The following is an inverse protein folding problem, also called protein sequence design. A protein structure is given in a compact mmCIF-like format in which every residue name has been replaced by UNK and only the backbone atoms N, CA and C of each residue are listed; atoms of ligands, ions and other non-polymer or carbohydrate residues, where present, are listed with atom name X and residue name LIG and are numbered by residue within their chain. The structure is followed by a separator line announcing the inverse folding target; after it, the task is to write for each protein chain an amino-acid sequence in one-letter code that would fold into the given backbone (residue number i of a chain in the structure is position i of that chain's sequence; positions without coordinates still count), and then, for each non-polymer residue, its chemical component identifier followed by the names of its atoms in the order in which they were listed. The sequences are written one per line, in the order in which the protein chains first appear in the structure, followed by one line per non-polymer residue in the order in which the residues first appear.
data_IF_994311029956
#
_entry.id   IF_994311029956
#
_cell.length_a   1.000
_cell.length_b   1.000
_cell.length_c   1.000
_cell.angle_alpha   90.00
_cell.angle_beta   90.00
_cell.angle_gamma   90.00
#
_symmetry.space_group_name_H-M   'P 1'
#
loop_
_entity.id
_entity.type
_entity.pdbx_description
1 polymer ?
#
# COMPACT_ATOMS: atom_id res chain seq x y z
N UNK A 1 -35.64 32.62 83.20
CA UNK A 1 -35.81 33.39 81.72
C UNK A 1 -34.47 32.89 81.28
N UNK A 2 -34.30 32.77 79.52
CA UNK A 2 -33.32 32.97 78.81
C UNK A 2 -32.77 32.02 78.11
N UNK A 3 -33.44 31.02 77.39
CA UNK A 3 -33.06 29.98 76.68
C UNK A 3 -31.76 30.74 74.93
N UNK A 4 -30.67 30.81 75.15
CA UNK A 4 -30.33 30.59 73.88
C UNK A 4 -30.46 29.95 72.34
N UNK A 5 -30.92 30.12 71.19
CA UNK A 5 -31.08 29.32 70.06
C UNK A 5 -29.83 28.76 69.14
N UNK A 6 -29.41 27.73 68.47
CA UNK A 6 -28.55 27.32 68.14
C UNK A 6 -29.58 26.82 66.40
N UNK A 7 -29.17 27.59 66.02
CA UNK A 7 -29.47 27.34 64.30
C UNK A 7 -28.92 26.44 63.63
N UNK A 8 -29.33 25.32 63.06
CA UNK A 8 -29.09 23.86 62.12
C UNK A 8 -30.06 23.78 60.94
N UNK A 9 -29.88 24.02 59.87
CA UNK A 9 -30.41 23.66 58.89
C UNK A 9 -28.80 23.22 58.21
N UNK A 10 -28.81 21.79 58.05
CA UNK A 10 -28.32 20.92 56.69
C UNK A 10 -28.93 20.83 55.58
N UNK A 11 -28.68 21.39 54.40
CA UNK A 11 -29.21 21.00 53.10
C UNK A 11 -28.10 20.03 52.46
N UNK A 12 -28.35 18.89 52.33
CA UNK A 12 -27.70 17.72 51.65
C UNK A 12 -28.66 17.27 50.90
N UNK A 13 -28.72 17.16 49.77
CA UNK A 13 -29.18 16.48 48.66
C UNK A 13 -29.13 16.80 47.48
N UNK A 14 -28.56 18.14 47.07
CA UNK A 14 -28.07 18.11 44.90
C UNK A 14 -26.48 18.03 45.23
N UNK A 15 -25.73 17.74 45.72
CA UNK A 15 -24.59 18.15 45.11
C UNK A 15 -23.78 16.39 44.72
N UNK A 16 -24.37 15.27 44.91
CA UNK A 16 -23.64 14.03 44.52
C UNK A 16 -24.01 13.98 42.69
N UNK A 17 -25.25 13.59 42.21
CA UNK A 17 -25.87 13.57 41.23
C UNK A 17 -25.09 14.65 40.17
N UNK A 18 -24.92 15.37 40.38
CA UNK A 18 -24.65 16.65 39.59
C UNK A 18 -23.11 16.54 39.28
N UNK A 19 -22.09 15.85 40.36
CA UNK A 19 -20.73 15.75 40.32
C UNK A 19 -20.84 14.63 39.37
N UNK A 20 -21.47 13.32 39.44
CA UNK A 20 -21.49 12.37 39.11
C UNK A 20 -22.28 12.47 37.14
N UNK A 21 -23.13 13.56 36.95
CA UNK A 21 -23.01 13.75 35.43
C UNK A 21 -21.81 14.55 34.86
N UNK A 22 -21.52 15.47 35.61
CA UNK A 22 -20.24 16.10 35.01
C UNK A 22 -19.41 15.23 34.60
N UNK A 23 -18.95 14.45 35.76
CA UNK A 23 -17.92 13.33 35.46
C UNK A 23 -18.09 11.96 33.99
N UNK A 24 -19.49 12.10 33.90
CA UNK A 24 -19.93 11.36 32.33
C UNK A 24 -19.82 12.00 31.19
N UNK A 25 -20.27 12.78 31.45
CA UNK A 25 -20.41 14.35 30.05
C UNK A 25 -18.49 14.63 29.37
N UNK A 26 -17.85 14.69 30.89
CA UNK A 26 -16.52 15.09 30.37
C UNK A 26 -15.89 14.48 29.90
N UNK A 27 -15.83 12.75 30.57
CA UNK A 27 -15.59 11.22 29.70
C UNK A 27 -16.04 11.46 28.54
N UNK A 28 -16.99 11.93 28.15
CA UNK A 28 -17.71 11.61 26.48
C UNK A 28 -17.08 12.22 25.52
N UNK A 29 -16.92 13.62 26.07
CA UNK A 29 -16.29 14.88 25.40
C UNK A 29 -15.13 14.46 25.23
N UNK A 30 -14.07 13.80 26.26
CA UNK A 30 -13.02 13.21 25.99
C UNK A 30 -13.06 12.41 25.08
N UNK A 31 -13.68 11.45 25.00
CA UNK A 31 -13.69 10.36 23.74
C UNK A 31 -13.96 10.36 22.75
N UNK A 32 -15.13 11.91 22.61
CA UNK A 32 -15.13 12.38 21.22
C UNK A 32 -13.94 13.47 20.49
N UNK A 33 -13.65 13.86 21.81
CA UNK A 33 -12.20 14.75 21.18
C UNK A 33 -11.06 14.05 20.73
N UNK A 34 -10.95 12.71 21.31
CA UNK A 34 -9.93 11.93 20.73
C UNK A 34 -9.98 11.13 19.12
N UNK A 35 -11.81 10.72 19.26
CA UNK A 35 -11.77 10.61 18.56
C UNK A 35 -11.71 11.46 16.82
N UNK A 36 -12.35 12.69 17.09
CA UNK A 36 -11.96 13.53 15.85
C UNK A 36 -10.32 14.04 15.71
N UNK A 37 -9.76 14.14 17.21
CA UNK A 37 -8.08 14.04 16.67
C UNK A 37 -7.47 12.87 15.71
N UNK A 38 -7.68 11.77 16.42
CA UNK A 38 -7.64 10.40 15.01
C UNK A 38 -8.18 10.76 13.87
N UNK A 39 -9.71 11.10 13.67
CA UNK A 39 -9.67 10.98 12.14
C UNK A 39 -9.01 12.18 11.53
N UNK A 40 -8.67 13.55 12.32
CA UNK A 40 -8.20 14.29 11.58
C UNK A 40 -6.87 14.24 10.92
N UNK A 41 -5.99 13.24 12.00
CA UNK A 41 -4.54 13.03 11.95
C UNK A 41 -4.73 11.79 10.63
N UNK A 42 -5.79 10.86 10.50
CA UNK A 42 -5.79 10.15 9.58
C UNK A 42 -6.30 11.03 8.21
N UNK A 43 -6.88 11.86 8.35
CA UNK A 43 -7.57 12.59 7.44
C UNK A 43 -6.01 13.39 6.46
N UNK A 44 -4.92 13.64 7.35
CA UNK A 44 -3.88 14.66 6.88
C UNK A 44 -2.80 13.06 6.85
N UNK A 45 -2.85 11.76 6.63
CA UNK A 45 -1.78 11.09 6.22
C UNK A 45 -1.98 11.02 5.04
N UNK A 46 -0.56 10.59 4.21
CA UNK A 46 -0.76 10.17 3.14
C UNK A 46 -1.87 8.83 2.31
N UNK A 47 -1.68 8.52 3.01
CA UNK A 47 -1.97 6.91 3.56
C UNK A 47 -3.51 6.10 4.60
N UNK A 48 -3.94 5.56 4.23
CA UNK A 48 -5.17 4.64 4.89
C UNK A 48 -4.62 3.47 5.15
N UNK A 49 -4.18 2.74 6.64
CA UNK A 49 -4.47 1.26 6.37
C UNK A 49 -5.99 0.69 6.59
N UNK A 50 -5.86 -0.89 5.40
CA UNK A 50 -7.24 -0.80 5.75
C UNK A 50 -7.13 -2.15 6.18
N UNK A 51 -7.98 -2.46 7.37
CA UNK A 51 -7.75 -3.73 8.17
C UNK A 51 -9.04 -4.06 8.58
N UNK A 52 -10.01 -3.93 8.01
CA UNK A 52 -11.08 -4.33 8.01
C UNK A 52 -12.01 -5.00 6.45
N UNK A 53 -12.63 -6.32 5.95
CA UNK A 53 -12.95 -6.89 4.90
C UNK A 53 -14.34 -5.47 4.41
N UNK A 54 -14.56 -5.09 4.92
CA UNK A 54 -16.01 -3.40 4.77
C UNK A 54 -14.94 -2.72 4.03
N UNK A 55 -13.85 -1.76 4.78
CA UNK A 55 -12.93 -0.92 4.22
C UNK A 55 -12.75 -1.18 3.15
N UNK A 56 -12.25 -2.61 2.96
CA UNK A 56 -11.54 -2.89 1.59
C UNK A 56 -12.33 -2.90 0.55
N UNK A 57 -13.73 -3.11 0.89
CA UNK A 57 -14.58 -3.30 -0.01
C UNK A 57 -15.18 -2.11 -0.53
N UNK A 58 -15.43 -0.78 0.66
CA UNK A 58 -15.70 0.04 0.26
C UNK A 58 -14.96 0.81 -0.75
N UNK A 59 -13.45 0.83 -0.62
CA UNK A 59 -12.69 1.43 -1.54
C UNK A 59 -12.64 0.71 -2.77
N UNK A 60 -12.88 -0.47 -3.22
CA UNK A 60 -12.68 -1.21 -4.09
C UNK A 60 -13.83 -0.55 -5.02
N UNK A 61 -15.10 -0.15 -4.54
CA UNK A 61 -15.80 0.37 -5.41
C UNK A 61 -16.19 1.59 -5.88
N UNK A 62 -14.37 2.13 -5.43
CA UNK A 62 -14.48 3.58 -5.77
C UNK A 62 -13.43 3.21 -6.58
N UNK A 63 -11.99 2.21 -6.80
CA UNK A 63 -11.36 1.87 -8.08
C UNK A 63 -11.74 1.73 -8.95
N UNK A 64 -13.11 0.96 -9.31
CA UNK A 64 -13.55 0.54 -10.42
C UNK A 64 -14.37 1.54 -11.56
N UNK A 65 -14.24 2.80 -10.69
CA UNK A 65 -14.93 4.46 -11.58
C UNK A 65 -13.76 5.37 -11.82
N UNK A 66 -12.13 4.34 -11.55
CA UNK A 66 -10.96 5.45 -12.14
C UNK A 66 -10.80 5.66 -13.19
N UNK A 67 -10.33 6.72 -14.30
CA UNK A 67 -9.74 6.63 -15.10
C UNK A 67 -8.73 5.48 -15.18
N UNK A 68 -9.01 5.11 -16.86
CA UNK A 68 -8.12 3.98 -16.86
C UNK A 68 -6.57 4.70 -17.87
N UNK A 69 -6.38 5.62 -18.51
CA UNK A 69 -5.53 6.46 -18.94
C UNK A 69 -5.61 7.58 -18.17
N UNK A 70 -4.17 8.40 -17.98
CA UNK A 70 -3.24 7.64 -17.50
C UNK A 70 -3.65 6.45 -16.29
N UNK A 71 -3.19 5.38 -16.21
CA UNK A 71 -3.68 4.47 -15.40
C UNK A 71 -3.35 4.87 -13.52
N UNK A 72 -4.60 4.80 -12.97
CA UNK A 72 -4.71 5.22 -12.06
C UNK A 72 -4.46 4.45 -10.60
N UNK A 73 -4.20 3.09 -10.71
CA UNK A 73 -3.59 2.29 -9.74
C UNK A 73 -1.89 2.00 -9.78
N UNK A 74 -1.59 2.54 -8.65
CA UNK A 74 -0.07 1.81 -8.53
C UNK A 74 0.33 0.49 -7.90
N UNK A 75 0.72 -0.12 -7.65
CA UNK A 75 1.01 -1.60 -7.01
C UNK A 75 2.09 -1.77 -6.57
N UNK A 76 2.49 -2.32 -5.46
CA UNK A 76 3.36 -3.01 -4.97
C UNK A 76 2.98 -4.45 -4.13
N UNK A 77 3.73 -5.07 -3.75
CA UNK A 77 2.99 -6.12 -2.08
C UNK A 77 4.53 -6.32 -1.47
N UNK A 78 4.17 -6.56 0.01
CA UNK A 78 5.20 -6.48 0.96
C UNK A 78 4.58 -7.94 1.34
N UNK A 79 5.66 -8.48 2.04
CA UNK A 79 5.63 -9.74 2.72
C UNK A 79 6.50 -10.86 2.91
N UNK A 80 6.87 -11.93 4.59
CA UNK A 80 7.37 -12.72 4.18
C UNK A 80 7.84 -13.76 2.91
N UNK A 81 8.94 -13.38 2.46
CA UNK A 81 9.69 -15.07 1.38
C UNK A 81 8.54 -13.95 0.73
N UNK A 82 8.45 -13.20 0.00
CA UNK A 82 7.00 -12.73 -0.69
C UNK A 82 7.47 -13.93 -2.33
N UNK A 83 6.83 -14.88 -2.39
CA UNK A 83 6.70 -15.77 -3.21
C UNK A 83 5.72 -17.03 -3.09
N UNK A 84 5.63 -17.68 -3.50
CA UNK A 84 4.34 -19.36 -3.29
C UNK A 84 4.95 -19.57 -2.13
N UNK A 85 6.21 -19.61 -1.85
CA UNK A 85 6.90 -19.96 -0.87
C UNK A 85 6.62 -19.20 0.50
N UNK A 86 6.02 -18.23 0.58
CA UNK A 86 6.00 -17.44 1.60
C UNK A 86 4.56 -16.94 2.19
N UNK A 87 4.40 -15.66 2.52
CA UNK A 87 3.26 -14.77 2.07
C UNK A 87 3.11 -13.65 2.00
N UNK A 88 1.59 -12.98 1.64
CA UNK A 88 1.74 -11.64 1.36
C UNK A 88 1.02 -11.04 2.45
N UNK A 89 1.54 -9.82 3.38
CA UNK A 89 1.30 -9.15 4.60
C UNK A 89 0.46 -8.08 4.46
N UNK A 90 1.35 -7.34 3.35
CA UNK A 90 0.60 -5.95 2.88
C UNK A 90 0.10 -6.07 1.00
N UNK A 91 -0.57 -5.57 0.96
CA UNK A 91 -1.08 -4.78 -0.37
C UNK A 91 -1.22 -3.44 -0.45
N UNK A 92 -0.13 -2.91 -1.33
CA UNK A 92 -0.20 -1.45 -1.20
C UNK A 92 -1.01 -0.83 -2.77
N UNK A 93 -1.96 0.33 -2.83
CA UNK A 93 -2.71 0.78 -3.53
C UNK A 93 -2.06 2.02 -4.17
N UNK A 94 -1.31 3.19 -4.50
CA UNK A 94 -1.49 4.27 -4.80
C UNK A 94 -2.62 4.61 -5.56
N UNK A 95 -3.64 5.53 -5.62
CA UNK A 95 -4.17 6.20 -6.44
C UNK A 95 -4.09 7.29 -6.69
N UNK A 96 -3.95 7.69 -7.72
CA UNK A 96 -3.21 8.42 -8.45
C UNK A 96 -4.22 10.04 -8.57
N UNK A 97 -5.57 10.00 -8.91
CA UNK A 97 -6.70 11.12 -8.86
C UNK A 97 -6.87 11.38 -7.37
N UNK A 98 -6.54 10.39 -6.09
CA UNK A 98 -6.61 10.59 -4.92
C UNK A 98 -5.52 11.34 -4.46
N UNK A 99 -4.10 11.03 -5.17
CA UNK A 99 -3.19 11.49 -4.24
C UNK A 99 -2.74 10.59 -2.91
N UNK A 100 -3.18 9.38 -3.17
CA UNK A 100 -2.97 8.55 -1.53
C UNK A 100 -3.05 7.72 -1.51
N UNK A 101 -2.35 6.86 -0.84
CA UNK A 101 -2.14 5.51 -0.57
C UNK A 101 -3.12 4.45 0.14
N UNK A 102 -3.77 3.42 -0.26
CA UNK A 102 -4.29 2.42 0.45
C UNK A 102 -2.99 0.77 0.82
N UNK A 103 -3.10 0.75 2.43
CA UNK A 103 -2.04 -0.32 2.65
C UNK A 103 -2.92 -1.12 3.20
N UNK A 104 -3.15 -2.00 2.61
CA UNK A 104 -4.45 -3.41 2.75
C UNK A 104 -3.53 -4.49 3.65
N UNK A 105 -4.22 -4.87 4.84
CA UNK A 105 -3.75 -5.68 5.78
C UNK A 105 -4.36 -6.94 5.60
N UNK A 106 -3.10 -7.27 4.47
CA UNK A 106 -3.46 -8.72 4.04
C UNK A 106 -3.56 -9.94 4.91
N UNK A 107 -2.20 -9.75 5.99
CA UNK A 107 -2.11 -10.72 6.91
C UNK A 107 -3.12 -10.90 7.52
N UNK A 108 -4.04 -10.15 9.18
CA UNK A 108 -4.91 -10.18 9.61
C UNK A 108 -6.28 -10.63 8.24
N UNK A 109 -6.38 -10.41 7.33
CA UNK A 109 -7.64 -10.06 6.45
C UNK A 109 -7.72 -11.91 5.78
N UNK A 110 -6.47 -12.14 5.17
CA UNK A 110 -6.52 -13.46 4.55
C UNK A 110 -7.16 -13.38 3.39
N UNK A 111 -7.88 -13.78 3.03
CA UNK A 111 -8.58 -14.60 1.74
C UNK A 111 -10.38 -13.25 1.88
N UNK A 112 -10.26 -12.80 3.14
CA UNK A 112 -11.49 -11.73 3.45
C UNK A 112 -10.89 -10.46 2.71
N UNK A 113 -9.69 -10.17 2.75
CA UNK A 113 -9.19 -9.04 1.85
C UNK A 113 -9.67 -8.65 0.44
N UNK A 114 -9.45 -10.31 -0.31
CA UNK A 114 -9.82 -10.32 -1.93
C UNK A 114 -11.14 -10.49 -2.07
N UNK A 115 -12.26 -11.41 -1.00
CA UNK A 115 -13.45 -12.26 -1.29
C UNK A 115 -15.04 -11.27 -0.84
N UNK A 116 -14.82 -10.25 -0.09
CA UNK A 116 -15.48 -9.36 0.64
C UNK A 116 -15.80 -8.58 -0.87
N UNK A 117 -17.71 -9.03 -1.06
CA UNK A 117 -18.17 -8.28 -1.90
C UNK A 117 -18.74 -6.78 -1.65
N UNK A 118 -18.21 -5.52 -2.29
CA UNK A 118 -18.37 -4.18 -2.14
C UNK A 118 -20.53 -4.29 -2.35
N UNK A 119 -20.84 -2.91 -2.22
CA UNK A 119 -22.40 -3.07 -2.71
C UNK A 119 -22.99 -3.19 -4.14
N UNK A 120 -21.99 -3.11 -4.99
CA UNK A 120 -22.23 -3.38 -6.21
C UNK A 120 -21.46 -4.88 -7.15
N UNK A 121 -21.27 -5.67 -6.16
CA UNK A 121 -20.88 -7.08 -6.03
C UNK A 121 -19.04 -7.02 -6.40
N UNK A 122 -18.57 -6.49 -6.87
CA UNK A 122 -17.30 -5.83 -7.03
C UNK A 122 -16.27 -6.25 -5.97
N UNK A 123 -15.15 -7.28 -6.14
CA UNK A 123 -14.28 -7.46 -4.96
C UNK A 123 -13.11 -7.03 -5.38
N UNK A 124 -11.97 -7.08 -4.40
CA UNK A 124 -10.72 -6.52 -4.49
C UNK A 124 -9.88 -7.58 -5.86
N UNK A 125 -10.22 -8.93 -5.75
CA UNK A 125 -9.90 -10.30 -6.68
C UNK A 125 -10.35 -9.69 -8.33
N UNK A 126 -11.63 -9.73 -8.19
CA UNK A 126 -11.95 -9.13 -9.74
C UNK A 126 -10.99 -7.85 -9.62
N UNK A 127 -11.00 -6.96 -9.27
CA UNK A 127 -10.09 -5.49 -9.83
C UNK A 127 -8.61 -5.92 -10.36
N UNK A 128 -8.40 -6.63 -9.52
CA UNK A 128 -6.62 -7.21 -10.01
C UNK A 128 -6.67 -8.00 -11.03
N UNK A 129 -7.97 -8.91 -11.07
CA UNK A 129 -8.29 -9.71 -12.08
C UNK A 129 -8.57 -9.15 -13.64
N UNK A 130 -9.35 -8.13 -13.36
CA UNK A 130 -9.81 -7.12 -14.79
C UNK A 130 -8.85 -6.77 -15.26
N UNK A 131 -8.77 -7.04 -16.78
CA UNK A 131 -7.95 -6.88 -17.94
C UNK A 131 -8.28 -4.86 -18.45
N UNK A 132 -9.16 -4.71 -18.11
CA UNK A 132 -10.12 -3.19 -18.63
C UNK A 132 -9.73 -2.44 -17.54
N UNK A 133 -8.76 -2.73 -16.00
CA UNK A 133 -8.62 -1.61 -15.59
C UNK A 133 -7.20 -1.90 -15.42
N UNK A 134 -6.01 -1.19 -15.27
CA UNK A 134 -4.50 -0.77 -15.83
C UNK A 134 -4.09 -0.87 -13.89
N UNK A 135 -3.36 -2.30 -14.04
CA UNK A 135 -2.67 -1.84 -12.47
C UNK A 135 -1.02 -1.74 -12.75
N UNK A 136 0.00 -0.88 -12.42
CA UNK A 136 1.11 -0.51 -12.49
C UNK A 136 1.66 -1.16 -11.84
N UNK A 137 2.90 -1.42 -11.93
CA UNK A 137 3.64 -2.41 -10.78
C UNK A 137 5.05 -2.33 -11.18
N UNK A 138 6.33 -2.28 -10.31
CA UNK A 138 7.47 -2.29 -10.43
C UNK A 138 8.11 -3.43 -10.46
N UNK A 139 8.23 -4.40 -11.96
CA UNK A 139 8.54 -6.14 -11.55
C UNK A 139 8.01 -6.74 -11.04
N UNK A 140 6.72 -7.47 -11.82
CA UNK A 140 5.73 -7.85 -11.30
C UNK A 140 5.89 -9.43 -10.94
N UNK A 141 6.96 -9.78 -11.24
CA UNK A 141 7.28 -11.61 -11.32
C UNK A 141 6.88 -12.04 -9.69
N UNK A 142 7.57 -11.57 -8.81
CA UNK A 142 7.18 -12.36 -7.21
C UNK A 142 5.87 -11.61 -6.54
N UNK A 143 4.79 -10.63 -7.00
CA UNK A 143 3.90 -10.06 -6.91
C UNK A 143 2.76 -11.13 -7.34
N UNK A 144 2.87 -11.63 -8.89
CA UNK A 144 2.31 -12.40 -9.27
C UNK A 144 2.38 -13.80 -8.98
N UNK A 145 3.34 -14.14 -8.30
CA UNK A 145 3.93 -15.34 -8.00
C UNK A 145 3.16 -15.39 -6.80
N UNK A 146 3.23 -14.85 -5.77
CA UNK A 146 2.42 -14.90 -4.66
C UNK A 146 0.75 -14.47 -4.69
N UNK A 147 0.47 -14.13 -5.53
CA UNK A 147 -0.82 -13.57 -5.47
C UNK A 147 -1.37 -14.81 -6.15
N UNK A 148 -1.56 -15.47 -7.08
CA UNK A 148 -1.50 -17.02 -7.88
C UNK A 148 -1.69 -17.71 -7.00
N UNK A 149 -0.45 -18.32 -6.20
CA UNK A 149 0.11 -19.25 -5.82
C UNK A 149 -0.73 -19.55 -4.06
N UNK A 150 -0.42 -17.95 -3.30
CA UNK A 150 -1.42 -17.90 -1.96
C UNK A 150 -2.78 -17.90 -2.37
N UNK A 151 -3.66 -16.96 -3.43
CA UNK A 151 -4.67 -16.98 -2.74
C UNK A 151 -5.56 -17.19 -4.37
N UNK A 152 -4.85 -17.62 -5.22
CA UNK A 152 -5.38 -18.13 -6.73
C UNK A 152 -6.22 -17.14 -7.27
N UNK A 153 -4.90 -15.88 -7.20
CA UNK A 153 -5.54 -14.47 -8.39
C UNK A 153 -4.96 -14.51 -9.39
N UNK A 154 -5.09 -14.07 -10.61
CA UNK A 154 -4.80 -14.53 -11.93
C UNK A 154 -4.57 -12.52 -12.53
N UNK A 155 -3.67 -12.41 -11.99
CA UNK A 155 -3.28 -10.98 -12.07
C UNK A 155 -3.36 -10.18 -13.85
N UNK A 156 -4.26 -9.68 -14.51
CA UNK A 156 -4.29 -9.29 -15.61
C UNK A 156 -4.23 -7.38 -15.87
N UNK A 157 -4.72 -6.72 -17.10
CA UNK A 157 -4.12 -5.78 -16.83
C UNK A 157 -3.02 -4.99 -16.51
N UNK A 158 -1.79 -5.56 -16.74
CA UNK A 158 -0.70 -5.01 -15.88
C UNK A 158 0.05 -4.35 -16.80
N UNK A 159 0.81 -3.01 -16.31
CA UNK A 159 2.44 -2.49 -17.04
C UNK A 159 3.04 -2.31 -15.85
N UNK A 160 4.29 -3.11 -16.56
CA UNK A 160 5.32 -3.20 -15.46
C UNK A 160 6.18 -2.32 -16.02
N UNK A 161 6.48 -1.33 -15.36
CA UNK A 161 7.40 0.01 -14.70
C UNK A 161 8.91 -0.88 -15.58
N UNK A 162 9.79 -1.73 -14.64
CA UNK A 162 10.99 -2.06 -14.82
C UNK A 162 11.44 -2.51 -16.20
N UNK A 163 10.13 -2.95 -17.20
CA UNK A 163 10.07 -3.11 -18.77
C UNK A 163 10.09 -1.70 -19.50
N UNK A 164 9.28 -0.65 -19.05
CA UNK A 164 9.28 0.51 -19.61
C UNK A 164 10.50 1.06 -19.31
N UNK A 165 11.23 1.04 -18.28
CA UNK A 165 12.53 1.67 -18.00
C UNK A 165 13.64 1.07 -18.88
N UNK A 166 13.25 0.06 -18.73
CA UNK A 166 14.74 -1.09 -19.85
C UNK A 166 13.85 -0.84 -21.16
N UNK A 167 13.06 -0.41 -21.99
CA UNK A 167 12.85 -0.24 -23.03
C UNK A 167 13.12 1.55 -23.80
N UNK A 168 12.96 2.41 -22.40
CA UNK A 168 12.95 3.48 -22.77
C UNK A 168 14.54 4.30 -22.37
N UNK A 169 15.88 3.84 -21.89
CA UNK A 169 16.93 4.17 -22.05
C UNK A 169 17.92 3.95 -22.70
N UNK A 170 18.56 4.59 -22.79
CA UNK A 170 19.57 4.95 -24.17
C UNK A 170 20.95 4.49 -24.18
N UNK A 171 20.89 3.57 -22.92
CA UNK A 171 22.16 2.93 -22.35
C UNK A 171 22.29 1.29 -22.28
N UNK A 172 23.09 0.91 -22.05
CA UNK A 172 22.93 -1.19 -22.26
C UNK A 172 21.60 -1.10 -21.72
N UNK A 173 21.24 -2.13 -22.25
CA UNK A 173 20.08 -3.05 -21.68
C UNK A 173 19.97 -4.56 -21.64
N UNK A 174 21.48 -4.67 -20.82
CA UNK A 174 21.72 -6.18 -20.23
C UNK A 174 21.17 -6.26 -19.66
N UNK A 175 21.07 -5.47 -18.20
CA UNK A 175 20.06 -5.56 -16.93
C UNK A 175 19.61 -5.07 -16.76
N UNK A 176 18.70 -4.78 -15.74
CA UNK A 176 17.28 -4.31 -15.58
C UNK A 176 17.47 -3.59 -14.20
N UNK A 177 17.32 -2.94 -13.65
CA UNK A 177 17.20 -1.62 -12.64
C UNK A 177 16.15 -2.31 -11.47
N UNK A 178 16.92 -1.66 -10.52
CA UNK A 178 15.95 -1.85 -8.94
C UNK A 178 15.22 -1.00 -8.75
N UNK A 179 13.98 -0.64 -8.17
CA UNK A 179 13.40 0.89 -8.28
C UNK A 179 13.95 1.59 -7.32
N UNK A 180 14.93 1.68 -6.25
CA UNK A 180 15.54 2.60 -5.53
C UNK A 180 16.50 3.01 -6.92
N UNK A 181 16.86 2.93 -7.47
CA UNK A 181 17.71 3.80 -8.76
C UNK A 181 16.77 4.03 -9.68
N UNK A 182 15.86 3.66 -9.67
CA UNK A 182 14.42 4.57 -10.86
C UNK A 182 14.28 5.47 -10.43
N UNK A 183 13.63 5.58 -9.26
CA UNK A 183 13.27 6.71 -7.93
C UNK A 183 14.18 7.43 -8.10
N UNK A 184 16.15 7.47 -7.72
CA UNK A 184 16.72 8.42 -7.79
C UNK A 184 17.23 8.87 -8.80
N UNK A 185 17.44 7.99 -9.96
CA UNK A 185 17.94 8.62 -11.76
C UNK A 185 16.65 9.36 -12.00
N UNK A 186 15.62 8.88 -12.00
CA UNK A 186 14.23 9.05 -12.98
C UNK A 186 12.82 9.88 -12.44
N UNK A 187 12.65 9.96 -10.94
CA UNK A 187 11.74 10.59 -10.36
C UNK A 187 11.72 12.22 -9.98
N UNK A 188 11.11 13.22 -10.77
CA UNK A 188 10.83 14.74 -10.57
C UNK A 188 11.05 14.43 -9.19
N UNK A 189 11.85 15.20 -8.57
CA UNK A 189 11.72 15.42 -6.34
C UNK A 189 12.74 16.63 -6.77
N UNK A 190 12.29 17.44 -5.52
CA UNK A 190 13.09 18.14 -4.91
C UNK A 190 14.47 17.58 -4.16
N UNK A 191 15.52 18.44 -3.43
CA UNK A 191 16.67 17.93 -2.75
C UNK A 191 15.66 17.42 -1.40
N UNK A 192 14.94 18.03 -0.70
CA UNK A 192 14.35 17.90 0.29
C UNK A 192 13.24 16.27 0.33
N UNK A 193 12.76 16.12 -0.41
CA UNK A 193 11.96 14.99 -1.01
C UNK A 193 12.97 13.91 -1.49
N UNK A 194 13.55 14.04 -2.27
CA UNK A 194 15.00 13.25 -2.28
C UNK A 194 15.89 12.74 -0.87
N UNK A 195 15.76 13.77 0.11
CA UNK A 195 16.85 13.34 1.50
C UNK A 195 15.61 12.62 2.10
N UNK A 196 14.28 13.14 2.39
CA UNK A 196 13.20 12.45 3.05
C UNK A 196 12.93 11.21 2.28
N UNK A 197 12.69 10.93 1.40
CA UNK A 197 12.65 9.35 0.33
C UNK A 197 13.66 8.50 1.09
N UNK A 198 15.13 9.32 1.05
CA UNK A 198 16.54 8.30 1.32
C UNK A 198 16.17 7.61 2.99
N UNK A 199 16.11 8.86 2.98
CA UNK A 199 15.94 8.17 5.02
C UNK A 199 14.98 7.87 5.19
N UNK A 200 13.77 7.86 4.89
CA UNK A 200 12.39 6.71 5.15
C UNK A 200 12.87 5.70 4.83
N UNK A 201 13.55 5.43 3.34
CA UNK A 201 13.44 3.85 3.08
C UNK A 201 14.57 3.00 3.51
N UNK A 202 16.31 3.92 3.98
CA UNK A 202 16.97 3.20 4.98
C UNK A 202 16.21 2.54 6.73
N UNK A 203 15.73 3.77 6.93
CA UNK A 203 15.04 3.56 8.08
C UNK A 203 14.05 2.19 7.83
N UNK A 204 13.04 1.64 6.79
CA UNK A 204 12.45 0.38 6.60
C UNK A 204 13.19 -0.49 6.51
N UNK A 205 14.29 -0.56 5.44
CA UNK A 205 14.83 -1.23 4.90
C UNK A 205 15.68 -1.66 6.45
N UNK A 206 16.46 -1.05 7.50
CA UNK A 206 16.85 -1.92 8.35
C UNK A 206 15.79 -2.52 9.17
N UNK A 207 14.76 -1.98 9.13
CA UNK A 207 13.78 -3.55 10.26
C UNK A 207 13.55 -5.05 9.66
N UNK A 208 13.22 -4.69 7.67
CA UNK A 208 13.20 -5.61 7.45
C UNK A 208 14.11 -6.51 6.60
N UNK A 209 15.41 -5.90 6.57
CA UNK A 209 16.30 -6.82 5.41
C UNK A 209 17.08 -7.61 6.09
N UNK A 210 17.32 -8.97 6.38
CA UNK A 210 18.02 -9.73 7.52
C UNK A 210 19.73 -8.72 7.54
N UNK A 211 19.84 -8.50 5.96
CA UNK A 211 21.56 -8.03 5.81
C UNK A 211 21.94 -6.84 6.74
N UNK A 212 20.84 -5.90 6.89
CA UNK A 212 20.41 -5.30 7.56
C UNK A 212 20.54 -5.16 9.41
N UNK A 213 20.36 -6.19 9.64
CA UNK A 213 19.89 -6.99 10.30
C UNK A 213 18.06 -7.07 11.27
N UNK A 214 17.68 -7.08 10.30
CA UNK A 214 15.99 -7.46 10.46
C UNK A 214 15.58 -8.18 10.26
N UNK A 215 14.12 -8.72 10.18
CA UNK A 215 13.37 -9.25 9.47
C UNK A 215 12.52 -9.38 8.53
N UNK A 216 12.29 -10.14 7.69
CA UNK A 216 11.07 -9.81 6.97
C UNK A 216 9.70 -10.15 7.94
N UNK A 217 9.91 -10.62 9.02
CA UNK A 217 8.42 -10.65 10.08
C UNK A 217 7.73 -9.59 10.63
N UNK A 218 8.79 -8.40 10.50
CA UNK A 218 8.00 -7.26 10.38
C UNK A 218 6.92 -6.93 10.01
N UNK A 219 6.72 -7.27 8.76
CA UNK A 219 5.32 -6.99 7.90
C UNK A 219 4.18 -7.81 8.46
N UNK A 220 4.17 -8.87 9.54
CA UNK A 220 3.49 -9.45 10.12
C UNK A 220 2.84 -9.09 11.34
N UNK A 221 3.96 -8.70 12.14
CA UNK A 221 3.69 -7.91 13.57
C UNK A 221 2.95 -6.76 13.37
N UNK A 222 1.56 -6.85 14.56
CA UNK A 222 0.77 -5.96 14.80
C UNK A 222 0.86 -4.91 16.25
N UNK A 223 0.36 -3.76 15.92
CA UNK A 223 0.42 -2.64 15.45
C UNK A 223 1.31 -2.69 14.49
N UNK A 224 1.25 -2.83 12.73
CA UNK A 224 1.83 -2.43 12.25
C UNK A 224 3.05 -0.96 12.29
N UNK A 225 4.24 -1.48 12.27
CA UNK A 225 5.12 0.08 12.85
C UNK A 225 4.93 1.30 12.14
N UNK A 226 5.21 2.24 12.33
CA UNK A 226 5.11 3.76 11.50
C UNK A 226 6.11 3.81 10.14
N UNK A 227 7.32 3.40 10.43
CA UNK A 227 8.29 3.07 9.40
C UNK A 227 8.44 2.25 8.35
N UNK A 228 7.67 1.28 8.93
CA UNK A 228 7.09 -0.01 8.10
C UNK A 228 6.12 0.45 6.81
N UNK A 229 4.66 1.03 7.62
CA UNK A 229 3.73 1.75 6.65
C UNK A 229 4.33 2.93 5.60
N UNK A 230 5.36 3.54 6.51
CA UNK A 230 5.97 4.82 5.94
C UNK A 230 6.43 4.80 4.52
N UNK A 231 7.88 3.04 4.81
CA UNK A 231 8.36 2.36 3.20
C UNK A 231 7.31 1.49 2.58
N UNK A 232 6.14 1.49 2.74
CA UNK A 232 5.30 0.81 1.95
C UNK A 232 4.84 1.59 1.31
N UNK A 233 4.16 3.27 1.49
CA UNK A 233 3.77 4.49 0.71
C UNK A 233 4.90 4.82 -0.04
N UNK A 234 5.73 4.20 0.23
CA UNK A 234 7.25 5.42 -0.35
C UNK A 234 7.47 4.77 -1.46
N UNK A 235 7.34 3.36 -1.57
CA UNK A 235 7.90 2.27 -2.83
C UNK A 235 6.48 2.59 -4.16
N UNK A 236 5.17 3.00 -3.82
CA UNK A 236 4.28 3.01 -4.62
C UNK A 236 4.63 4.52 -5.14
N UNK A 237 4.25 5.40 -4.18
CA UNK A 237 3.92 6.74 -4.35
C UNK A 237 4.67 7.42 -5.33
N UNK A 238 5.75 7.24 -6.15
CA UNK A 238 6.87 7.71 -6.87
C UNK A 238 6.54 7.20 -8.32
N UNK A 239 5.86 5.89 -8.33
CA UNK A 239 5.63 4.99 -9.65
C UNK A 239 5.04 6.04 -10.66
N UNK A 240 3.94 6.79 -10.27
CA UNK A 240 2.93 7.92 -11.03
C UNK A 240 4.00 8.54 -11.98
N UNK A 241 5.49 9.10 -11.18
CA UNK A 241 6.63 9.93 -11.69
C UNK A 241 7.02 9.15 -13.14
N UNK A 242 7.41 8.00 -12.35
CA UNK A 242 8.35 7.13 -13.12
C UNK A 242 7.69 7.11 -14.37
N UNK A 243 6.07 6.27 -14.16
CA UNK A 243 5.39 6.08 -15.41
C UNK A 243 5.11 6.96 -16.68
N UNK A 244 4.94 8.49 -16.07
CA UNK A 244 4.73 9.76 -17.40
C UNK A 244 6.07 9.62 -17.81
N UNK A 245 7.25 10.00 -16.96
CA UNK A 245 8.41 9.94 -17.51
C UNK A 245 8.95 8.83 -18.43
N UNK A 246 8.55 7.56 -18.37
CA UNK A 246 9.11 6.58 -19.48
C UNK A 246 7.68 6.56 -20.53
N UNK A 247 6.56 6.60 -20.42
CA UNK A 247 5.68 6.78 -21.06
C UNK A 247 5.39 7.87 -22.48
N UNK A 248 6.09 9.10 -21.84
CA UNK A 248 6.75 9.58 -22.89
C UNK A 248 7.72 9.38 -23.69
N UNK A 249 7.81 8.67 -23.53
CA UNK A 249 9.01 7.80 -24.55
C UNK A 249 8.95 6.91 -24.90
N UNK A 250 7.77 6.13 -24.51
CA UNK A 250 7.77 5.21 -25.22
C UNK A 250 6.58 4.53 -26.87
N UNK A 251 8.03 4.58 -27.70
CA UNK A 251 6.61 3.89 -28.89
C UNK A 251 5.77 2.90 -28.49
N UNK A 252 4.97 3.08 -29.89
CA UNK A 252 3.87 2.15 -29.75
C UNK A 252 4.63 0.33 -29.97
N UNK A 253 5.92 0.40 -30.99
CA UNK A 253 6.47 -0.75 -30.86
C UNK A 253 6.82 -1.35 -29.30
N UNK A 254 7.29 -0.29 -28.51
CA UNK A 254 8.09 -0.83 -27.61
C UNK A 254 6.54 -1.46 -26.47
N UNK A 255 5.64 -0.06 -26.19
CA UNK A 255 4.80 -0.58 -25.67
C UNK A 255 3.70 -1.97 -25.82
N UNK A 256 4.01 -2.45 -27.09
CA UNK A 256 3.39 -3.70 -27.49
C UNK A 256 4.58 -4.92 -27.19
N UNK A 257 5.79 -4.30 -26.93
CA UNK A 257 6.93 -5.48 -26.24
C UNK A 257 6.81 -5.25 -24.47
N UNK A 258 6.70 -4.46 -24.41
CA UNK A 258 6.60 -4.31 -22.73
C UNK A 258 5.41 -4.59 -22.44
N UNK A 259 4.30 -5.23 -23.11
CA UNK A 259 3.36 -5.74 -22.48
C UNK A 259 3.05 -6.88 -22.91
N UNK A 260 3.19 -7.32 -24.30
CA UNK A 260 3.95 -8.97 -24.03
C UNK A 260 4.66 -9.61 -23.24
N UNK A 261 5.77 -8.92 -22.63
CA UNK A 261 6.67 -9.71 -21.81
C UNK A 261 6.71 -9.18 -20.64
N UNK A 262 5.72 -8.07 -19.75
CA UNK A 262 4.84 -8.34 -18.74
C UNK A 262 3.64 -9.40 -18.60
N UNK A 263 2.92 -9.77 -19.88
CA UNK A 263 2.18 -10.62 -20.12
C UNK A 263 2.94 -12.29 -19.35
N UNK A 264 4.22 -12.29 -20.40
CA UNK A 264 4.87 -13.34 -20.11
C UNK A 264 5.37 -13.47 -18.62
N UNK A 265 6.28 -12.42 -17.97
CA UNK A 265 6.71 -12.70 -16.65
C UNK A 265 5.20 -13.24 -15.76
N UNK A 266 4.10 -12.33 -15.83
CA UNK A 266 2.76 -13.59 -15.25
C UNK A 266 2.76 -14.56 -15.44
N UNK A 267 2.48 -15.15 -17.01
CA UNK A 267 2.58 -16.44 -17.05
C UNK A 267 3.59 -17.57 -16.72
N UNK A 268 4.75 -17.40 -16.44
CA UNK A 268 5.84 -17.88 -16.18
C UNK A 268 6.44 -17.96 -14.96
N UNK A 269 5.59 -16.62 -14.11
CA UNK A 269 5.18 -16.60 -12.53
C UNK A 269 4.55 -17.99 -11.76
N UNK A 270 3.71 -18.49 -12.38
CA UNK A 270 2.85 -19.59 -12.34
C UNK A 270 3.17 -20.57 -12.67
N UNK A 271 4.31 -20.94 -13.42
CA UNK A 271 4.73 -22.12 -13.70
C UNK A 271 5.11 -22.76 -12.77
N UNK A 272 4.89 -23.88 -12.45
CA UNK A 272 5.80 -24.71 -11.18
C UNK A 272 7.46 -25.16 -11.41
N UNK A 273 8.08 -24.31 -12.33
CA UNK A 273 9.46 -24.39 -12.36
C UNK A 273 9.88 -22.94 -12.52
N UNK A 274 9.01 -21.89 -11.83
CA UNK A 274 9.54 -20.70 -11.72
C UNK A 274 10.23 -20.47 -10.55
N UNK A 275 11.47 -19.68 -10.83
CA UNK A 275 12.20 -19.26 -9.85
C UNK A 275 12.50 -17.94 -9.52
N UNK A 276 11.91 -17.23 -8.80
CA UNK A 276 11.68 -15.40 -8.12
C UNK A 276 13.43 -15.19 -7.49
N UNK A 277 13.67 -15.90 -7.42
CA UNK A 277 15.16 -15.76 -6.92
C UNK A 277 16.38 -15.93 -7.47
N UNK A 278 17.43 -14.86 -8.03
CA UNK A 278 19.45 -14.77 -8.14
C UNK A 278 19.75 -14.08 -9.46
N UNK A 279 20.15 -14.45 -9.73
CA UNK A 279 21.21 -13.14 -10.62
C UNK A 279 20.29 -13.41 -12.36
N UNK A 280 19.25 -14.38 -12.30
CA UNK A 280 19.25 -14.39 -13.71
C UNK A 280 17.88 -13.25 -13.70
N UNK A 281 17.22 -13.05 -12.51
CA UNK A 281 15.96 -12.17 -12.56
C UNK A 281 16.52 -10.75 -12.29
N UNK A 282 18.00 -10.44 -12.86
CA UNK A 282 18.42 -8.89 -13.28
C UNK A 282 18.92 -8.73 -14.74
N UNK A 283 18.54 -10.04 -15.36
CA UNK A 283 19.10 -10.07 -16.83
C UNK A 283 17.67 -9.26 -17.38
N UNK A 284 18.04 -9.08 -18.56
CA UNK A 284 17.25 -8.44 -19.40
C UNK A 284 16.07 -8.98 -20.53
N UNK A 285 15.05 -9.33 -20.97
CA UNK A 285 14.26 -9.95 -21.38
C UNK A 285 14.99 -10.39 -22.87
N UNK A 286 15.02 -11.77 -23.15
CA UNK A 286 15.63 -12.13 -24.48
C UNK A 286 15.01 -11.09 -26.16
N UNK A 287 16.43 -10.76 -26.64
CA UNK A 287 15.99 -9.87 -27.72
C UNK A 287 15.62 -8.32 -27.74
N UNK A 288 16.05 -7.74 -26.25
CA UNK A 288 15.87 -6.69 -26.07
C UNK A 288 17.62 -5.53 -25.50
N UNK A 289 18.48 -6.49 -26.10
CA UNK A 289 19.86 -5.89 -26.13
C UNK A 289 20.86 -6.65 -26.82
#
# INVERSE_FOLDING_TARGET
MSTIINDTTTDEGATGANTTAKAVIRADISEITSSLARTTLQANQPYVFLNTAISVADVVEELFELPADPPSLYLDLEGTNLSRHGSISILQIFVLPHNRTYLIDIHTLKENAFAKAASNGQTLKKLLETESVPKVFFDVRNDSDALYNCFGITLAGVQDLQLMELATRNFSKKYVHGLAKCIENDAPMTLSERNAWKLGKEKGLKLFAPECGGSYEVFNVRPLALDIMQYCVQDVQFLPRLWQKYNRKLSQRWAEKVQAEANARILASRSASYNGKGRHMALAPQGWH
#
